data_IF_042414219862
#
_entry.id   IF_042414219862
#
_cell.length_a   1.000
_cell.length_b   1.000
_cell.length_c   1.000
_cell.angle_alpha   90.00
_cell.angle_beta   90.00
_cell.angle_gamma   90.00
#
_symmetry.space_group_name_H-M   'P 1'
#
loop_
_entity.id
_entity.type
_entity.pdbx_description
1 polymer ?
#
# COMPACT_ATOMS: atom_id res chain seq x y z
N UNK A 1 -0.70 16.85 38.91
CA UNK A 1 0.12 16.32 39.34
C UNK A 1 1.32 16.26 37.99
N UNK A 2 2.82 16.27 38.66
CA UNK A 2 3.85 16.31 37.32
C UNK A 2 4.08 15.17 37.10
N UNK A 3 4.83 14.78 36.21
CA UNK A 3 5.36 13.40 35.30
C UNK A 3 6.25 13.02 36.97
N UNK A 4 7.30 13.52 37.40
CA UNK A 4 7.92 13.19 38.43
C UNK A 4 7.41 12.41 39.47
N UNK A 5 5.71 12.98 39.82
CA UNK A 5 5.14 11.92 41.24
C UNK A 5 4.40 10.87 41.04
N UNK A 6 4.00 10.53 38.85
CA UNK A 6 3.44 9.59 38.67
C UNK A 6 4.70 8.14 38.34
N UNK A 7 5.97 8.28 38.75
CA UNK A 7 7.23 8.11 38.08
C UNK A 7 8.13 7.67 39.83
N UNK A 8 7.64 8.72 40.89
CA UNK A 8 8.43 8.50 42.45
C UNK A 8 9.92 8.01 41.78
N UNK A 9 10.58 8.69 40.95
CA UNK A 9 12.05 8.46 40.96
C UNK A 9 13.01 8.57 42.37
N UNK A 10 12.60 7.42 42.85
CA UNK A 10 14.14 7.34 43.95
C UNK A 10 15.41 7.02 43.26
N UNK A 11 16.46 7.92 43.04
CA UNK A 11 17.79 7.40 42.34
C UNK A 11 18.45 6.56 43.46
N UNK A 12 17.77 5.34 43.63
CA UNK A 12 18.36 4.08 43.78
C UNK A 12 19.08 3.33 42.59
N UNK A 13 20.40 3.35 42.39
CA UNK A 13 21.28 2.77 41.38
C UNK A 13 20.73 1.27 40.59
N UNK A 14 19.83 1.59 40.67
CA UNK A 14 18.66 0.13 39.75
C UNK A 14 17.96 0.18 38.62
N UNK A 15 17.21 1.63 38.09
CA UNK A 15 16.42 2.03 36.81
C UNK A 15 17.11 1.55 36.09
N UNK A 16 16.93 0.87 34.79
CA UNK A 16 17.73 0.76 33.62
C UNK A 16 16.72 1.99 32.70
N UNK A 17 17.62 2.96 32.21
CA UNK A 17 16.98 3.92 31.67
C UNK A 17 16.16 3.62 30.64
N UNK A 18 16.45 2.26 29.84
CA UNK A 18 15.74 1.93 28.86
C UNK A 18 14.17 1.63 29.30
N UNK A 19 13.94 1.35 30.84
CA UNK A 19 12.62 0.79 31.56
C UNK A 19 11.88 2.22 31.51
N UNK A 20 13.39 3.17 32.28
CA UNK A 20 12.27 4.06 32.03
C UNK A 20 11.93 5.15 31.29
N UNK A 21 12.50 5.24 30.22
CA UNK A 21 11.89 5.24 29.11
C UNK A 21 10.69 5.35 27.95
N UNK A 22 10.95 3.72 27.99
CA UNK A 22 9.63 2.46 27.52
C UNK A 22 8.27 3.22 28.58
N UNK A 23 8.43 3.45 30.05
CA UNK A 23 7.87 3.67 30.71
C UNK A 23 7.23 5.14 30.50
N UNK A 24 8.41 5.98 30.09
CA UNK A 24 7.57 7.20 29.82
C UNK A 24 6.72 7.23 28.55
N UNK A 25 7.45 7.35 27.46
CA UNK A 25 6.85 6.51 26.35
C UNK A 25 5.09 6.78 25.95
N UNK A 26 5.00 5.26 27.02
CA UNK A 26 3.64 4.73 26.87
C UNK A 26 3.00 6.08 27.56
N UNK A 27 3.22 6.79 29.00
CA UNK A 27 1.80 7.52 29.29
C UNK A 27 2.02 9.15 27.94
N UNK A 28 3.71 9.59 27.75
CA UNK A 28 3.26 10.67 27.09
C UNK A 28 2.71 10.52 25.27
N UNK A 29 3.31 9.30 24.67
CA UNK A 29 2.80 9.00 23.77
C UNK A 29 2.43 7.65 23.22
N UNK A 30 1.54 7.62 23.80
CA UNK A 30 0.91 5.98 24.00
C UNK A 30 0.67 5.49 22.61
N UNK A 31 0.33 6.53 21.58
CA UNK A 31 0.37 5.67 19.86
C UNK A 31 1.84 5.54 18.95
N UNK A 32 2.68 6.31 19.80
CA UNK A 32 4.14 5.97 19.46
C UNK A 32 4.27 4.81 20.15
N UNK A 33 4.13 4.53 20.97
CA UNK A 33 4.46 3.33 22.08
C UNK A 33 3.77 1.72 21.42
N UNK A 34 2.44 2.47 20.83
CA UNK A 34 1.81 1.28 20.33
C UNK A 34 1.90 0.31 19.34
N UNK A 35 2.58 1.37 18.11
CA UNK A 35 3.30 1.48 17.00
C UNK A 35 4.18 0.67 17.03
N UNK A 36 5.19 0.88 17.80
CA UNK A 36 6.43 0.27 17.91
C UNK A 36 6.75 -1.32 18.66
N UNK A 37 5.52 -1.46 19.64
CA UNK A 37 5.42 -2.40 20.21
C UNK A 37 4.45 -3.23 19.01
N UNK A 38 3.54 -3.18 18.33
CA UNK A 38 2.91 -3.91 17.15
C UNK A 38 3.99 -4.27 16.43
N UNK A 39 4.83 -3.66 15.66
CA UNK A 39 6.31 -3.35 14.64
C UNK A 39 6.90 -4.91 15.42
N UNK A 40 7.70 -4.75 16.50
CA UNK A 40 8.43 -5.78 17.16
C UNK A 40 7.88 -7.06 17.30
N UNK A 41 6.50 -7.42 17.86
CA UNK A 41 5.44 -8.16 18.19
C UNK A 41 5.18 -9.04 16.70
N UNK A 42 5.37 -8.18 15.47
CA UNK A 42 5.18 -8.63 13.98
C UNK A 42 6.47 -9.47 13.71
N UNK A 43 7.88 -8.63 13.54
CA UNK A 43 9.16 -9.03 13.53
C UNK A 43 9.47 -10.53 14.22
N UNK A 44 9.00 -10.23 15.73
CA UNK A 44 8.93 -11.66 16.57
C UNK A 44 8.21 -12.66 15.74
N UNK A 45 7.22 -12.34 15.74
CA UNK A 45 6.22 -13.67 14.53
C UNK A 45 6.58 -14.17 13.62
N UNK A 46 7.18 -13.44 12.89
CA UNK A 46 8.10 -13.75 11.10
C UNK A 46 9.08 -14.79 11.85
N UNK A 47 9.90 -14.42 13.39
CA UNK A 47 11.52 -15.16 13.76
C UNK A 47 10.56 -16.37 13.91
N UNK A 48 9.53 -16.72 14.88
CA UNK A 48 9.08 -17.28 15.48
C UNK A 48 8.26 -18.37 14.35
N UNK A 49 8.27 -17.75 13.31
CA UNK A 49 7.34 -18.60 12.33
C UNK A 49 7.82 -19.95 11.68
N UNK A 50 7.25 -20.87 11.49
CA UNK A 50 8.22 -22.68 11.14
C UNK A 50 7.53 -22.10 9.64
N UNK A 51 8.42 -22.23 8.34
CA UNK A 51 8.20 -22.04 7.09
C UNK A 51 7.76 -23.53 7.20
N UNK A 52 6.88 -24.01 6.12
CA UNK A 52 6.43 -25.38 5.79
C UNK A 52 6.02 -25.60 4.38
N UNK A 53 6.33 -26.21 3.64
CA UNK A 53 6.53 -26.41 2.12
C UNK A 53 4.64 -27.47 2.28
N UNK A 54 4.02 -26.37 1.64
CA UNK A 54 2.98 -26.68 1.09
C UNK A 54 2.36 -27.48 -0.09
N UNK A 55 1.83 -28.34 -0.35
CA UNK A 55 1.93 -29.41 -1.68
C UNK A 55 0.90 -28.36 -2.42
N UNK A 56 0.81 -29.39 -3.48
CA UNK A 56 0.11 -28.03 -5.06
C UNK A 56 -1.39 -28.56 -4.70
N UNK A 57 -1.69 -29.47 -3.89
CA UNK A 57 -3.40 -29.67 -3.42
C UNK A 57 -3.57 -29.44 -2.64
N UNK A 58 -3.01 -28.28 -1.55
CA UNK A 58 -3.13 -27.49 -0.50
C UNK A 58 -3.19 -26.04 -0.62
N UNK A 59 -2.31 -25.75 -1.76
CA UNK A 59 -1.97 -24.52 -2.43
C UNK A 59 -3.63 -24.18 -3.08
N UNK A 60 -3.87 -25.24 -3.78
CA UNK A 60 -5.39 -25.27 -4.72
C UNK A 60 -6.28 -25.10 -3.57
N UNK A 61 -6.45 -25.18 -2.52
CA UNK A 61 -7.34 -24.84 -1.36
C UNK A 61 -7.49 -23.53 -0.75
N UNK A 62 -6.11 -23.17 -0.97
CA UNK A 62 -6.48 -21.70 -0.45
C UNK A 62 -6.79 -21.23 -1.90
N UNK A 63 -8.25 -20.63 -0.87
CA UNK A 63 -9.17 -19.53 -2.23
C UNK A 63 -8.77 -18.27 -2.62
N UNK A 64 -8.17 -18.64 -4.23
CA UNK A 64 -7.37 -17.49 -4.49
C UNK A 64 -7.65 -16.67 -4.50
N UNK A 65 -9.23 -16.25 -4.51
CA UNK A 65 -10.09 -14.72 -4.20
C UNK A 65 -10.60 -14.87 -2.89
N UNK A 66 -9.98 -13.24 -2.12
CA UNK A 66 -10.17 -13.41 -0.90
C UNK A 66 -11.86 -13.03 -0.84
N UNK A 67 -12.67 -12.94 0.57
CA UNK A 67 -13.81 -12.98 0.55
C UNK A 67 -14.37 -11.36 0.15
N UNK A 68 -15.61 -10.89 -0.35
CA UNK A 68 -16.27 -9.87 -0.37
C UNK A 68 -16.24 -9.13 0.97
N UNK A 69 -15.80 -8.23 1.63
CA UNK A 69 -15.79 -7.26 2.69
C UNK A 69 -16.20 -6.29 3.03
N UNK A 70 -16.93 -5.48 2.21
CA UNK A 70 -17.42 -4.25 2.02
C UNK A 70 -19.26 -4.71 1.32
N UNK A 71 -20.12 -4.57 1.50
CA UNK A 71 -21.42 -4.92 0.86
C UNK A 71 -21.53 -4.01 -0.51
N UNK A 72 -21.07 -2.47 0.03
CA UNK A 72 -21.63 -1.62 -0.88
C UNK A 72 -20.62 -0.67 -0.43
N UNK A 73 -19.76 0.07 -1.82
CA UNK A 73 -19.17 1.27 -1.76
C UNK A 73 -20.03 3.07 -1.51
N UNK A 74 -19.54 3.60 -1.05
CA UNK A 74 -20.45 5.13 -0.35
C UNK A 74 -20.36 5.79 -2.20
N UNK A 75 -21.36 6.49 -2.02
CA UNK A 75 -21.56 6.81 -3.62
C UNK A 75 -20.03 7.99 -3.94
N UNK A 76 -19.06 8.46 -3.28
CA UNK A 76 -17.91 9.51 -3.31
C UNK A 76 -17.17 8.28 -3.95
N UNK A 77 -16.84 7.23 -2.86
CA UNK A 77 -16.22 5.94 -3.88
C UNK A 77 -15.96 5.05 -5.21
N UNK A 78 -17.85 5.25 -5.02
CA UNK A 78 -17.98 5.04 -6.68
C UNK A 78 -18.12 5.38 -7.42
N UNK A 79 -17.66 6.91 -6.96
CA UNK A 79 -17.59 8.23 -8.51
C UNK A 79 -15.76 8.14 -8.55
N UNK A 80 -15.53 7.89 -7.63
CA UNK A 80 -13.63 8.02 -7.64
C UNK A 80 -13.21 6.82 -8.75
N UNK A 81 -13.55 5.80 -8.18
CA UNK A 81 -13.64 4.48 -9.06
C UNK A 81 -13.86 4.24 -10.39
N UNK A 82 -15.56 5.47 -10.29
CA UNK A 82 -15.79 5.10 -11.51
C UNK A 82 -14.93 6.27 -12.87
N UNK A 83 -14.28 7.36 -12.55
CA UNK A 83 -13.83 7.98 -13.11
C UNK A 83 -12.57 7.22 -13.06
N UNK A 84 -11.60 6.32 -12.55
CA UNK A 84 -10.08 5.71 -12.40
C UNK A 84 -10.51 4.64 -13.74
N UNK A 85 -11.63 3.91 -13.52
CA UNK A 85 -11.65 2.59 -14.49
C UNK A 85 -12.27 3.47 -16.03
N UNK A 86 -12.81 4.75 -15.85
CA UNK A 86 -12.94 5.08 -17.54
C UNK A 86 -11.75 5.60 -18.11
N UNK A 87 -11.31 6.30 -16.80
CA UNK A 87 -9.88 6.94 -17.70
C UNK A 87 -8.82 5.71 -18.01
N UNK A 88 -8.63 4.35 -17.77
CA UNK A 88 -7.97 3.37 -18.14
C UNK A 88 -9.08 2.58 -18.80
N UNK A 89 -10.22 2.10 -19.46
CA UNK A 89 -10.64 1.54 -20.26
C UNK A 89 -9.89 1.00 -21.52
N UNK A 90 -9.10 1.62 -21.52
CA UNK A 90 -8.45 1.73 -23.03
C UNK A 90 -7.83 0.47 -23.22
N UNK A 91 -7.29 0.44 -22.11
CA UNK A 91 -6.14 -0.55 -21.99
C UNK A 91 -6.48 -1.93 -20.76
N UNK A 92 -7.73 -1.73 -19.71
CA UNK A 92 -8.09 -2.62 -19.31
C UNK A 92 -9.74 -2.53 -19.32
N UNK A 93 -9.66 -3.57 -19.96
CA UNK A 93 -11.47 -4.30 -20.56
C UNK A 93 -12.25 -5.09 -19.57
N UNK A 94 -12.05 -4.68 -18.01
CA UNK A 94 -13.15 -5.58 -17.30
C UNK A 94 -14.02 -4.20 -16.98
N UNK A 95 -15.18 -5.18 -17.14
CA UNK A 95 -16.46 -4.69 -16.51
C UNK A 95 -16.24 -3.44 -15.39
N UNK A 96 -17.27 -2.35 -15.01
CA UNK A 96 -17.17 -1.43 -13.68
C UNK A 96 -17.30 -2.15 -12.56
N UNK A 97 -18.39 -3.49 -12.50
CA UNK A 97 -18.74 -4.12 -11.85
C UNK A 97 -17.67 -5.24 -11.54
N UNK A 98 -16.85 -5.90 -12.16
CA UNK A 98 -16.11 -6.78 -11.82
C UNK A 98 -14.89 -5.94 -11.30
N UNK A 99 -14.41 -4.79 -11.25
CA UNK A 99 -13.19 -3.85 -10.78
C UNK A 99 -14.00 -3.26 -9.94
N UNK A 100 -15.34 -2.74 -9.51
CA UNK A 100 -15.69 -2.29 -8.06
C UNK A 100 -15.45 -3.94 -7.29
N UNK A 101 -15.52 -4.66 -7.76
CA UNK A 101 -15.83 -5.93 -7.09
C UNK A 101 -14.55 -6.74 -6.25
N UNK A 102 -13.31 -6.39 -6.75
CA UNK A 102 -11.67 -5.99 -6.33
C UNK A 102 -12.10 -5.38 -5.27
N UNK A 103 -12.32 -3.97 -4.94
CA UNK A 103 -11.91 -2.52 -4.32
C UNK A 103 -12.70 -3.55 -3.05
N UNK A 104 -14.34 -3.89 -3.00
CA UNK A 104 -15.08 -4.66 -1.67
C UNK A 104 -14.29 -5.71 -1.16
N UNK A 105 -13.62 -6.43 -1.76
CA UNK A 105 -12.47 -7.62 -1.26
C UNK A 105 -11.17 -6.73 -0.26
N UNK A 106 -11.19 -5.80 -0.31
CA UNK A 106 -9.61 -4.93 -0.07
C UNK A 106 -10.17 -4.24 1.26
N UNK A 107 -9.23 -4.41 2.06
CA UNK A 107 -8.98 -4.52 3.51
C UNK A 107 -9.21 -2.59 4.42
N UNK A 108 -8.72 -1.97 3.27
CA UNK A 108 -8.81 -0.92 3.11
C UNK A 108 -9.39 -0.09 2.24
N UNK A 109 -10.37 0.01 2.06
CA UNK A 109 -11.11 0.04 0.35
C UNK A 109 -10.52 2.03 -0.03
N UNK A 110 -10.51 2.80 1.26
CA UNK A 110 -10.12 4.31 0.82
C UNK A 110 -8.46 4.40 0.34
N UNK A 111 -7.95 3.89 0.90
CA UNK A 111 -6.37 3.41 0.67
C UNK A 111 -6.18 2.74 -0.61
N UNK A 112 -7.20 2.10 -1.15
CA UNK A 112 -7.20 1.08 -2.17
C UNK A 112 -7.23 2.53 -3.33
N UNK A 113 -8.30 2.72 -2.99
CA UNK A 113 -8.61 4.05 -4.20
C UNK A 113 -7.79 5.16 -4.55
N UNK A 114 -6.97 5.84 -3.31
CA UNK A 114 -6.03 6.17 -3.52
C UNK A 114 -4.92 6.05 -4.31
N UNK A 115 -4.49 4.58 -4.18
CA UNK A 115 -2.93 4.14 -4.88
C UNK A 115 -3.35 4.17 -6.13
N UNK A 116 -4.69 3.49 -6.52
CA UNK A 116 -5.69 3.78 -7.79
C UNK A 116 -5.63 5.27 -8.31
N UNK A 117 -6.24 5.99 -7.71
CA UNK A 117 -5.83 7.13 -8.34
C UNK A 117 -4.14 8.07 -8.78
N UNK A 118 -3.53 7.64 -7.98
CA UNK A 118 -2.10 7.53 -8.20
C UNK A 118 -1.78 6.89 -9.53
N UNK A 119 -1.72 5.78 -9.47
CA UNK A 119 -1.66 5.24 -10.61
C UNK A 119 -1.71 5.27 -12.10
N UNK A 120 -3.64 5.44 -11.79
CA UNK A 120 -4.32 6.34 -12.95
C UNK A 120 -3.53 7.45 -13.74
N UNK A 121 -2.85 8.51 -12.78
CA UNK A 121 -3.01 10.09 -12.69
C UNK A 121 -1.47 9.48 -13.38
N UNK A 122 -0.91 8.98 -12.80
CA UNK A 122 0.73 9.00 -13.77
C UNK A 122 0.93 7.96 -14.83
N UNK A 123 0.22 7.24 -15.06
CA UNK A 123 -0.29 6.51 -16.16
C UNK A 123 -0.93 7.88 -17.10
N UNK A 124 -1.83 8.32 -16.98
CA UNK A 124 -2.10 9.70 -18.12
C UNK A 124 -1.33 10.63 -18.46
N UNK A 125 -0.12 10.87 -17.29
CA UNK A 125 0.95 11.88 -17.36
C UNK A 125 2.03 11.20 -18.50
N UNK A 126 2.38 9.97 -18.15
CA UNK A 126 2.99 9.55 -19.39
C UNK A 126 1.83 9.69 -20.73
N UNK A 127 1.10 8.70 -20.57
CA UNK A 127 0.28 8.88 -22.42
C UNK A 127 0.06 9.95 -22.51
N UNK A 128 0.45 11.42 -21.94
CA UNK A 128 -0.40 12.65 -22.67
C UNK A 128 1.05 13.20 -23.40
N UNK A 129 2.28 12.47 -23.10
CA UNK A 129 3.65 13.13 -23.43
C UNK A 129 3.34 12.89 -24.74
N UNK A 130 3.11 11.93 -25.46
CA UNK A 130 2.91 11.75 -27.30
C UNK A 130 2.00 10.52 -27.26
N UNK A 131 1.36 10.58 -28.74
CA UNK A 131 0.36 9.72 -28.84
C UNK A 131 1.38 8.32 -28.93
N UNK A 132 0.29 7.61 -28.79
CA UNK A 132 0.54 6.34 -28.27
C UNK A 132 -0.05 4.72 -29.22
N UNK A 133 0.26 3.75 -29.55
CA UNK A 133 -0.71 3.02 -29.78
C UNK A 133 -0.94 2.16 -28.50
N UNK A 134 -1.82 1.45 -28.85
CA UNK A 134 -2.86 0.63 -27.63
C UNK A 134 -1.79 -0.40 -27.36
N UNK A 135 -1.17 -0.99 -27.83
CA UNK A 135 0.40 -1.68 -27.45
C UNK A 135 1.16 -1.34 -26.67
N UNK A 136 1.83 0.10 -26.88
CA UNK A 136 2.49 0.98 -26.22
C UNK A 136 1.89 1.27 -24.74
N UNK A 137 0.49 2.06 -24.60
CA UNK A 137 0.06 2.43 -23.97
C UNK A 137 -0.10 1.23 -22.88
N UNK A 138 -0.59 -0.16 -23.28
CA UNK A 138 -0.88 -1.43 -22.15
C UNK A 138 0.90 -1.88 -21.90
N UNK A 139 1.70 -1.61 -22.29
CA UNK A 139 2.65 -1.97 -21.93
C UNK A 139 3.43 -0.83 -20.74
N UNK A 140 3.03 0.78 -20.97
CA UNK A 140 2.63 1.34 -20.09
C UNK A 140 2.35 1.15 -18.74
N UNK A 141 0.95 0.85 -19.02
CA UNK A 141 0.20 0.47 -17.58
C UNK A 141 1.03 -0.79 -17.23
N UNK A 142 1.15 -1.25 -17.53
CA UNK A 142 1.84 -2.83 -17.09
C UNK A 142 3.11 -2.12 -16.25
N UNK A 143 3.60 -1.32 -17.00
CA UNK A 143 5.11 -0.66 -16.18
C UNK A 143 4.96 0.23 -14.84
N UNK A 144 3.63 1.13 -15.11
CA UNK A 144 3.07 1.71 -13.87
C UNK A 144 2.40 0.74 -12.98
N UNK A 145 1.87 -0.05 -13.30
CA UNK A 145 1.91 -1.30 -12.13
C UNK A 145 2.68 -1.81 -10.87
N UNK A 146 3.94 -1.81 -12.18
CA UNK A 146 5.10 -2.18 -11.62
C UNK A 146 6.13 -1.51 -10.44
N UNK A 147 5.21 -0.23 -10.66
CA UNK A 147 5.88 1.18 -9.99
C UNK A 147 7.44 1.33 -10.36
N UNK A 148 7.37 0.93 -11.85
CA UNK A 148 8.06 1.54 -12.80
C UNK A 148 9.79 0.62 -12.47
N UNK A 149 9.27 -1.03 -12.07
CA UNK A 149 10.63 -1.61 -11.94
C UNK A 149 10.44 -2.84 -13.20
N UNK A 150 10.06 -2.62 -14.39
CA UNK A 150 9.90 -3.97 -15.22
C UNK A 150 11.30 -3.14 -16.70
N UNK A 151 11.57 -3.91 -17.34
CA UNK A 151 12.70 -4.10 -17.91
C UNK A 151 11.94 -3.32 -18.96
N UNK A 152 12.66 -2.35 -20.11
CA UNK A 152 12.96 -2.00 -21.04
C UNK A 152 12.11 -2.67 -21.91
N UNK A 153 10.93 -2.69 -22.67
CA UNK A 153 10.34 -3.38 -23.69
C UNK A 153 11.09 -2.48 -25.10
N UNK A 154 10.89 -3.58 -26.59
CA UNK A 154 11.49 -2.84 -27.55
C UNK A 154 10.93 -1.70 -28.15
N UNK A 155 9.45 -1.56 -28.16
CA UNK A 155 8.68 -0.38 -28.54
C UNK A 155 9.03 0.85 -28.23
N UNK A 156 9.90 0.77 -27.05
CA UNK A 156 10.13 2.37 -26.42
C UNK A 156 11.84 2.58 -26.35
N UNK A 157 12.24 3.82 -26.51
CA UNK A 157 13.27 4.02 -26.35
C UNK A 157 14.35 4.14 -25.24
N UNK A 158 15.71 4.43 -25.06
CA UNK A 158 16.06 4.41 -23.86
C UNK A 158 15.88 5.51 -23.07
N UNK A 159 16.01 6.49 -23.79
CA UNK A 159 15.27 7.65 -23.10
C UNK A 159 14.21 8.01 -22.72
N UNK A 160 13.37 7.73 -23.32
CA UNK A 160 11.42 7.63 -23.14
C UNK A 160 11.20 6.67 -21.78
N UNK A 161 11.76 5.63 -21.53
CA UNK A 161 11.53 4.97 -20.70
C UNK A 161 12.54 5.17 -19.49
N UNK A 162 13.36 5.82 -19.29
CA UNK A 162 14.19 6.77 -18.63
C UNK A 162 13.47 7.34 -17.62
N UNK A 163 12.95 8.39 -18.61
CA UNK A 163 11.62 9.65 -18.38
C UNK A 163 10.55 8.86 -17.85
N UNK A 164 9.74 7.84 -18.65
CA UNK A 164 8.53 7.67 -17.72
C UNK A 164 8.65 7.02 -16.33
N UNK A 165 10.20 6.07 -16.46
CA UNK A 165 10.07 5.25 -15.33
C UNK A 165 10.64 6.65 -14.02
N UNK A 166 11.11 7.64 -14.20
CA UNK A 166 11.19 8.56 -13.20
C UNK A 166 9.64 9.06 -12.78
N UNK A 167 9.01 9.63 -13.71
CA UNK A 167 7.32 9.92 -13.44
C UNK A 167 7.15 9.13 -12.18
N UNK A 168 7.11 7.40 -12.73
CA UNK A 168 6.11 6.45 -12.24
C UNK A 168 6.49 6.85 -10.72
N UNK A 169 8.23 6.33 -10.76
CA UNK A 169 8.93 6.21 -9.50
C UNK A 169 8.74 7.42 -8.24
N UNK A 170 8.52 8.98 -9.09
CA UNK A 170 8.16 10.50 -8.19
C UNK A 170 6.49 10.08 -7.58
N UNK A 171 5.59 9.41 -7.97
CA UNK A 171 4.39 9.13 -8.01
C UNK A 171 4.30 8.05 -6.62
N UNK A 172 5.31 6.76 -7.07
CA UNK A 172 5.93 5.82 -5.89
C UNK A 172 6.08 6.65 -4.54
N UNK A 173 6.96 7.45 -4.48
CA UNK A 173 7.31 8.13 -3.33
C UNK A 173 6.35 8.44 -2.45
N UNK A 174 5.36 9.33 -3.31
CA UNK A 174 3.94 9.52 -2.69
C UNK A 174 2.87 8.31 -2.18
N UNK A 175 2.66 7.45 -2.71
CA UNK A 175 2.21 6.41 -2.51
C UNK A 175 3.03 5.99 -1.01
N UNK A 176 4.32 5.89 -1.14
CA UNK A 176 4.66 5.37 0.43
C UNK A 176 4.71 6.32 1.83
N UNK A 177 4.51 7.55 0.92
CA UNK A 177 5.71 8.72 2.11
C UNK A 177 3.48 9.20 2.71
N UNK A 178 2.51 9.15 1.65
CA UNK A 178 1.31 9.79 2.69
C UNK A 178 0.58 8.50 2.91
N UNK A 179 0.46 7.85 2.54
CA UNK A 179 -0.84 6.54 3.13
C UNK A 179 0.20 5.81 3.79
N UNK A 180 -0.16 6.00 5.16
CA UNK A 180 0.32 5.49 6.33
C UNK A 180 -0.71 4.46 6.93
N UNK A 181 -0.36 3.07 6.76
CA UNK A 181 -0.86 1.87 6.99
C UNK A 181 -1.92 2.38 8.66
N UNK A 182 -3.11 3.18 8.84
CA UNK A 182 -3.69 2.85 9.87
C UNK A 182 -4.23 1.48 9.80
N UNK A 183 -3.33 0.21 10.32
CA UNK A 183 -4.29 -0.73 10.50
C UNK A 183 -4.56 -0.94 11.80
N UNK A 184 -5.90 0.04 11.68
CA UNK A 184 -7.35 -0.76 13.15
C UNK A 184 -7.28 -1.82 13.00
N UNK A 185 -7.14 -2.69 13.88
CA UNK A 185 -7.37 -4.13 14.25
C UNK A 185 -8.71 -4.20 15.07
#
# INVERSE_FOLDING_TARGET
MVLADKFAIGLSNEFDIDDLTIKILKVIRPDIYDNISRMQYFERLLKDSRQYMISNKDFSKITRIPPVRHEKLSTQMSARLKLAHNAIKDVDLRSYEAYEEDFRRSTNIDREIIITELLVAVYLDCINKRKMSLEEKTTLYVHTLSLGNNEKPANFSSNEWIEFSEIIKNYANDINANIVMEYKF
#
